data_IF_909387867056
#
_entry.id   IF_909387867056
#
_cell.length_a   1.000
_cell.length_b   1.000
_cell.length_c   1.000
_cell.angle_alpha   90.00
_cell.angle_beta   90.00
_cell.angle_gamma   90.00
#
_symmetry.space_group_name_H-M   'P 1'
#
loop_
_entity.id
_entity.type
_entity.pdbx_description
1 polymer ?
#
# COMPACT_ATOMS: atom_id res chain seq x y z
N UNK A 1 6.34 26.05 -11.61
CA UNK A 1 5.58 25.44 -12.19
C UNK A 1 4.80 24.03 -11.73
N UNK A 2 4.91 23.88 -10.23
CA UNK A 2 4.68 22.47 -10.15
C UNK A 2 2.93 21.88 -10.87
N UNK A 3 3.62 20.70 -11.85
CA UNK A 3 2.93 19.97 -12.24
C UNK A 3 1.72 19.53 -11.55
N UNK A 4 -0.08 20.30 -11.96
CA UNK A 4 -1.05 19.44 -11.47
C UNK A 4 -0.51 18.20 -11.49
N UNK A 5 -0.54 17.29 -10.56
CA UNK A 5 -0.55 15.48 -10.69
C UNK A 5 -2.13 15.41 -11.25
N UNK A 6 -2.23 14.61 -12.51
CA UNK A 6 -3.21 14.01 -12.81
C UNK A 6 -4.06 12.57 -12.09
N UNK A 7 -5.09 12.48 -11.88
CA UNK A 7 -5.72 11.30 -11.55
C UNK A 7 -6.20 10.69 -12.84
N UNK A 8 -6.08 10.33 -13.30
CA UNK A 8 -6.52 8.78 -14.37
C UNK A 8 -7.75 8.54 -14.22
N UNK A 9 -8.66 8.93 -14.80
CA UNK A 9 -10.04 8.47 -14.78
C UNK A 9 -10.19 6.77 -14.76
N UNK A 10 -9.96 6.34 -15.71
CA UNK A 10 -10.19 4.61 -15.75
C UNK A 10 -9.26 3.66 -15.12
N UNK A 11 -8.65 4.43 -14.02
CA UNK A 11 -8.26 3.73 -12.74
C UNK A 11 -8.41 4.20 -11.57
N UNK A 12 -8.74 6.08 -11.41
CA UNK A 12 -9.68 6.41 -10.13
C UNK A 12 -10.68 5.37 -9.34
N UNK A 13 -10.47 6.02 -8.00
CA UNK A 13 -11.02 5.29 -6.87
C UNK A 13 -12.97 5.83 -6.79
N UNK A 14 -13.85 5.26 -7.12
CA UNK A 14 -14.84 6.27 -7.03
C UNK A 14 -15.83 6.07 -5.79
N UNK A 15 -16.19 7.42 -5.14
CA UNK A 15 -16.82 7.07 -4.05
C UNK A 15 -18.31 6.52 -4.44
N UNK A 16 -18.78 5.66 -3.62
CA UNK A 16 -20.10 5.46 -3.59
C UNK A 16 -20.85 5.56 -2.40
N UNK A 17 -20.27 5.52 -1.22
CA UNK A 17 -20.94 5.82 0.04
C UNK A 17 -21.57 7.30 -0.10
N UNK A 18 -22.84 7.73 0.17
CA UNK A 18 -23.66 9.03 0.61
C UNK A 18 -23.17 9.70 -1.16
N UNK A 19 -23.19 8.98 -1.70
CA UNK A 19 -23.68 9.81 -3.46
C UNK A 19 -24.76 9.21 -4.29
N UNK A 20 -26.06 10.36 -4.20
CA UNK A 20 -25.63 11.67 -3.34
C UNK A 20 -26.48 11.88 -2.00
N UNK A 21 -25.89 13.02 -1.81
CA UNK A 21 -25.38 14.26 -2.20
C UNK A 21 -23.95 14.87 -1.73
N UNK A 22 -23.07 13.55 -1.73
CA UNK A 22 -21.85 13.66 -1.57
C UNK A 22 -21.14 13.77 -2.84
N UNK A 23 -19.42 13.98 -3.07
CA UNK A 23 -19.36 14.05 -4.40
C UNK A 23 -18.54 12.22 -5.05
N UNK A 24 -18.64 11.85 -6.05
CA UNK A 24 -18.28 10.49 -6.15
C UNK A 24 -16.19 10.60 -6.39
N UNK A 25 -15.82 12.01 -6.03
CA UNK A 25 -14.77 11.98 -6.85
C UNK A 25 -13.49 12.15 -5.43
N UNK A 26 -12.15 11.14 -5.41
CA UNK A 26 -11.60 11.47 -4.40
C UNK A 26 -9.83 10.91 -5.40
N UNK A 27 -9.07 11.42 -4.95
CA UNK A 27 -7.80 11.30 -5.84
C UNK A 27 -6.83 10.80 -5.32
N UNK A 28 -7.14 9.44 -6.24
CA UNK A 28 -6.76 8.06 -5.65
C UNK A 28 -7.05 7.08 -7.02
N UNK A 29 -5.72 6.67 -6.98
CA UNK A 29 -6.19 5.09 -8.15
C UNK A 29 -5.38 3.61 -7.42
N UNK A 30 -6.66 2.98 -7.88
CA UNK A 30 -6.20 1.72 -8.27
C UNK A 30 -4.60 1.40 -9.03
N UNK A 31 -3.87 0.53 -8.23
CA UNK A 31 -2.75 0.29 -8.76
C UNK A 31 -2.48 -1.57 -8.67
N UNK A 32 -2.67 -2.06 -9.46
CA UNK A 32 -2.62 -4.11 -9.41
C UNK A 32 -1.27 -4.34 -10.83
N UNK A 33 -1.02 -5.41 -10.06
CA UNK A 33 -0.38 -6.19 -10.67
C UNK A 33 -0.11 -7.27 -11.28
N UNK A 34 -0.12 -8.02 -12.39
CA UNK A 34 -0.40 -9.09 -12.55
C UNK A 34 0.72 -10.29 -11.56
N UNK A 35 -0.08 -11.49 -11.39
CA UNK A 35 0.59 -11.99 -9.57
C UNK A 35 1.57 -12.17 -8.86
N UNK A 36 1.13 -10.50 -8.41
CA UNK A 36 1.10 -9.41 -7.39
C UNK A 36 -0.19 -10.39 -6.63
N UNK A 37 0.42 -10.07 -4.91
CA UNK A 37 -1.17 -10.77 -3.57
C UNK A 37 -1.59 -9.50 -3.64
N UNK A 38 -0.61 -8.45 -3.02
CA UNK A 38 -1.05 -7.30 -2.63
C UNK A 38 -1.56 -6.34 -3.62
N UNK A 39 -2.84 -5.52 -3.59
CA UNK A 39 -3.96 -4.40 -4.56
C UNK A 39 -3.26 -3.33 -3.59
N UNK A 40 -3.07 -1.94 -4.01
CA UNK A 40 -3.26 -0.82 -4.14
C UNK A 40 -3.68 -0.09 -4.48
N UNK A 41 -4.15 0.97 -3.00
CA UNK A 41 -4.53 2.31 -3.50
C UNK A 41 -3.47 3.32 -3.62
N UNK A 42 -3.33 4.16 -4.07
CA UNK A 42 -2.34 5.20 -4.27
C UNK A 42 -2.96 6.48 -4.16
N UNK A 43 -3.13 7.03 -3.16
CA UNK A 43 -3.63 8.54 -3.22
C UNK A 43 -2.94 9.55 -2.62
N UNK A 44 -3.63 11.15 -2.57
CA UNK A 44 -2.78 12.05 -2.45
C UNK A 44 -3.13 12.20 -0.99
N UNK A 45 -2.81 12.81 -0.02
CA UNK A 45 -2.84 12.93 1.26
C UNK A 45 -4.00 13.54 1.78
N UNK A 46 -4.72 13.08 2.58
CA UNK A 46 -5.85 14.06 2.67
C UNK A 46 -5.80 15.44 3.04
N UNK A 47 -6.14 16.58 2.42
CA UNK A 47 -6.28 18.13 2.38
C UNK A 47 -7.49 17.90 3.51
N UNK A 48 -7.92 19.27 4.31
CA UNK A 48 -8.50 19.55 5.38
C UNK A 48 -10.20 19.08 4.86
N UNK A 49 -10.33 19.60 3.59
CA UNK A 49 -11.75 19.58 2.60
C UNK A 49 -11.79 18.22 2.59
N UNK A 50 -10.94 16.91 2.49
CA UNK A 50 -11.21 15.88 1.73
C UNK A 50 -10.95 14.70 2.92
N UNK A 51 -10.49 14.78 4.16
CA UNK A 51 -10.54 13.61 5.05
C UNK A 51 -11.58 13.15 4.82
N UNK A 52 -12.76 13.86 4.88
CA UNK A 52 -13.89 12.76 4.95
C UNK A 52 -14.13 11.79 4.10
N UNK A 53 -13.64 12.33 2.72
CA UNK A 53 -13.80 11.52 1.26
C UNK A 53 -12.63 10.23 1.76
N UNK A 54 -11.33 10.95 2.26
CA UNK A 54 -10.55 9.74 2.49
C UNK A 54 -11.15 8.49 3.46
N UNK A 55 -11.94 8.60 4.32
CA UNK A 55 -12.03 7.68 5.27
C UNK A 55 -13.41 7.04 4.94
N UNK A 56 -14.20 7.75 3.85
CA UNK A 56 -15.48 7.08 2.86
C UNK A 56 -14.74 6.28 1.20
N UNK A 57 -13.42 6.21 1.32
CA UNK A 57 -12.74 5.40 0.32
C UNK A 57 -12.28 4.26 1.46
N UNK A 58 -11.54 4.62 2.63
CA UNK A 58 -10.66 3.60 3.25
C UNK A 58 -12.38 2.81 4.12
N UNK A 59 -13.30 3.25 4.28
CA UNK A 59 -14.21 2.44 4.98
C UNK A 59 -14.88 1.39 4.00
N UNK A 60 -15.21 2.31 2.53
CA UNK A 60 -16.12 1.69 1.45
C UNK A 60 -15.44 0.69 1.05
N UNK A 61 -13.95 0.35 0.46
CA UNK A 61 -13.32 -0.49 -0.41
C UNK A 61 -12.43 -1.26 1.20
N UNK A 62 -13.35 -1.28 2.44
CA UNK A 62 -12.89 -2.37 3.16
C UNK A 62 -11.07 -2.59 3.53
N UNK A 63 -10.56 -1.22 3.59
CA UNK A 63 -8.98 -1.30 3.46
C UNK A 63 -8.57 -1.17 5.17
N UNK A 64 -7.95 -2.86 4.99
CA UNK A 64 -7.26 -3.19 6.69
C UNK A 64 -6.04 -2.03 7.25
N UNK A 65 -5.24 -1.51 5.89
CA UNK A 65 -4.03 -0.98 6.01
C UNK A 65 -4.28 0.43 5.16
N UNK A 66 -3.87 1.46 6.09
CA UNK A 66 -3.66 2.50 5.74
C UNK A 66 -2.07 2.93 5.41
N UNK A 67 -0.98 3.51 4.62
CA UNK A 67 0.54 4.05 4.97
C UNK A 67 0.71 5.01 4.58
N UNK A 68 1.40 5.96 5.35
CA UNK A 68 1.08 7.18 5.57
C UNK A 68 2.75 7.38 5.60
N UNK A 69 3.48 7.77 4.70
CA UNK A 69 4.89 8.36 4.43
C UNK A 69 5.28 9.22 4.29
N UNK A 70 4.28 10.50 5.18
CA UNK A 70 4.60 11.99 5.13
C UNK A 70 4.12 12.33 6.62
N UNK A 71 4.70 13.08 7.02
CA UNK A 71 4.63 14.19 8.02
C UNK A 71 3.43 15.17 7.47
N UNK A 72 2.31 15.41 8.62
CA UNK A 72 1.94 16.76 8.03
C UNK A 72 2.91 18.47 7.62
N UNK A 73 3.90 18.30 8.43
CA UNK A 73 4.56 19.19 7.69
C UNK A 73 5.96 19.07 7.71
N UNK A 74 7.01 19.44 6.43
CA UNK A 74 8.57 19.17 6.26
C UNK A 74 8.78 20.09 5.38
N UNK A 75 10.22 20.40 5.85
CA UNK A 75 10.56 22.18 5.44
C UNK A 75 9.41 23.48 5.49
N UNK A 76 9.02 23.43 6.56
CA UNK A 76 8.23 24.38 6.35
C UNK A 76 6.51 24.35 5.41
N UNK A 77 6.71 23.55 4.49
CA UNK A 77 5.49 23.02 3.78
C UNK A 77 4.79 21.97 4.12
N UNK A 78 3.33 22.51 4.24
CA UNK A 78 2.00 21.22 4.29
C UNK A 78 2.50 20.41 3.19
N UNK A 79 2.22 19.06 4.19
CA UNK A 79 2.37 18.14 3.23
C UNK A 79 0.70 16.71 2.98
N UNK A 80 0.37 17.09 4.05
CA UNK A 80 -1.13 16.59 4.50
C UNK A 80 -2.17 16.86 6.18
N UNK A 81 -2.86 16.82 6.04
CA UNK A 81 -3.60 17.23 6.99
C UNK A 81 -3.52 16.28 8.23
N UNK A 82 -3.98 16.30 9.32
CA UNK A 82 -3.90 14.98 10.55
C UNK A 82 -5.45 14.91 10.30
N UNK A 83 -5.63 13.66 9.57
CA UNK A 83 -6.87 12.89 9.31
C UNK A 83 -7.04 11.46 10.15
N UNK A 84 -6.28 11.57 11.41
CA UNK A 84 -6.96 10.67 12.83
C UNK A 84 -6.31 11.04 13.55
N UNK A 85 -6.66 10.95 14.75
CA UNK A 85 -6.63 10.91 16.31
C UNK A 85 -4.95 10.47 16.78
N UNK A 86 -4.14 11.32 17.26
CA UNK A 86 -2.47 10.69 17.78
C UNK A 86 -2.90 9.76 18.91
N UNK A 87 -3.50 10.18 20.11
CA UNK A 87 -4.04 9.82 21.49
C UNK A 87 -4.98 8.46 21.46
N UNK A 88 -4.39 7.24 22.07
CA UNK A 88 -5.12 5.81 22.46
C UNK A 88 -6.48 7.20 23.21
N UNK A 89 -7.54 6.17 22.59
CA UNK A 89 -9.08 6.51 22.95
C UNK A 89 -9.43 8.01 22.81
N UNK A 90 -8.67 8.82 22.10
CA UNK A 90 -9.13 10.03 21.56
C UNK A 90 -9.83 9.62 19.92
N UNK A 91 -10.74 10.84 20.41
CA UNK A 91 -11.75 10.32 18.57
C UNK A 91 -12.15 12.18 17.89
N UNK A 92 -12.33 11.79 16.64
CA UNK A 92 -12.56 13.30 15.89
C UNK A 92 -13.52 12.84 15.11
N UNK A 93 -14.39 13.35 14.49
CA UNK A 93 -15.81 13.54 13.53
C UNK A 93 -15.23 14.47 12.22
N UNK A 94 -14.95 13.63 11.14
CA UNK A 94 -14.44 13.92 10.28
C UNK A 94 -15.95 14.20 8.98
N UNK A 95 -16.59 15.47 9.25
CA UNK A 95 -17.76 15.37 8.39
C UNK A 95 -18.98 13.84 9.01
N UNK A 96 -19.42 13.01 8.32
CA UNK A 96 -20.11 12.17 8.27
C UNK A 96 -18.85 10.88 9.03
N UNK A 97 -17.98 10.70 9.07
CA UNK A 97 -17.03 10.02 9.51
C UNK A 97 -16.56 10.09 11.02
N UNK A 98 -16.97 9.46 11.79
CA UNK A 98 -15.75 8.81 13.08
C UNK A 98 -15.00 8.34 12.84
N UNK A 99 -14.10 9.01 13.90
CA UNK A 99 -12.99 8.24 13.42
C UNK A 99 -11.34 7.90 15.17
N UNK A 100 -11.81 6.90 15.49
CA UNK A 100 -11.57 6.42 16.96
C UNK A 100 -10.12 5.98 17.34
N UNK A 101 -8.92 6.40 17.78
CA UNK A 101 -8.08 5.82 17.81
C UNK A 101 -7.89 4.89 19.04
N UNK A 102 -7.92 3.58 18.61
CA UNK A 102 -7.86 2.47 20.05
C UNK A 102 -6.80 2.18 20.59
N UNK A 103 -5.29 1.66 19.82
CA UNK A 103 -4.42 2.07 20.26
C UNK A 103 -2.97 2.73 19.61
N UNK A 104 -1.96 2.84 20.14
CA UNK A 104 -1.01 3.29 19.46
C UNK A 104 0.25 2.53 19.37
N UNK A 105 1.21 1.49 18.77
CA UNK A 105 2.35 1.20 19.07
C UNK A 105 3.45 2.12 18.51
N UNK A 106 4.93 1.21 18.74
CA UNK A 106 5.65 1.99 18.13
C UNK A 106 6.60 0.63 17.50
N UNK A 107 6.92 0.75 16.80
CA UNK A 107 7.84 -0.40 15.76
C UNK A 107 9.21 0.25 15.07
N UNK A 108 10.41 0.03 15.46
CA UNK A 108 11.17 1.32 14.95
C UNK A 108 11.19 2.33 14.56
N UNK A 109 11.46 2.15 13.46
CA UNK A 109 10.90 3.92 13.42
C UNK A 109 9.28 4.15 12.45
N UNK A 110 8.63 3.32 12.79
CA UNK A 110 6.95 3.49 12.45
C UNK A 110 6.16 3.40 13.78
N UNK A 111 5.39 4.52 14.00
CA UNK A 111 4.35 4.38 14.61
C UNK A 111 2.99 3.76 14.18
N UNK A 112 2.39 2.51 14.78
CA UNK A 112 1.32 1.87 13.76
C UNK A 112 -0.29 1.96 15.57
N UNK A 113 -0.99 3.06 13.97
CA UNK A 113 -2.03 3.74 15.14
C UNK A 113 -3.51 2.57 14.54
N UNK A 114 -3.92 1.58 15.44
CA UNK A 114 -5.08 0.73 15.35
C UNK A 114 -6.43 2.16 15.47
N UNK A 115 -7.19 2.24 14.22
CA UNK A 115 -8.05 3.07 13.87
C UNK A 115 -9.30 2.62 13.89
N UNK A 116 -10.81 2.72 14.73
CA UNK A 116 -11.97 2.32 14.30
C UNK A 116 -12.19 3.58 13.57
N UNK A 117 -12.72 3.14 12.19
CA UNK A 117 -13.55 3.83 11.24
C UNK A 117 -15.29 3.43 11.43
N UNK A 118 -16.20 4.44 11.67
CA UNK A 118 -17.59 4.02 11.44
C UNK A 118 -17.90 5.69 10.62
N UNK A 119 -19.11 5.26 9.68
CA UNK A 119 -20.23 5.68 8.87
C UNK A 119 -20.85 6.20 9.86
N UNK A 120 -21.68 7.35 9.55
CA UNK A 120 -22.69 8.15 10.46
C UNK A 120 -24.30 7.18 9.55
N UNK A 121 -24.85 6.40 10.54
CA UNK A 121 -25.97 5.56 10.35
C UNK A 121 -25.94 4.06 10.06
N UNK A 122 -24.43 3.65 10.12
CA UNK A 122 -23.65 2.81 9.91
C UNK A 122 -23.57 1.95 11.79
N UNK A 123 -23.99 0.83 11.34
CA UNK A 123 -23.94 -0.40 12.73
C UNK A 123 -22.52 -0.86 12.80
N UNK A 124 -21.80 -1.05 11.54
CA UNK A 124 -20.84 -1.82 11.97
C UNK A 124 -19.30 -0.75 11.60
N UNK A 125 -18.75 -0.61 12.14
CA UNK A 125 -17.16 -0.09 12.47
C UNK A 125 -16.11 -1.19 11.67
N UNK A 126 -15.17 -0.56 10.93
CA UNK A 126 -13.78 -1.07 10.77
C UNK A 126 -12.74 -1.02 11.16
N UNK A 127 -11.94 -1.92 11.74
CA UNK A 127 -10.47 -1.49 12.28
C UNK A 127 -9.57 -1.27 11.27
N UNK A 128 -8.88 -0.45 11.10
CA UNK A 128 -7.85 0.00 10.09
C UNK A 128 -6.72 0.15 11.34
N UNK A 129 -5.46 -0.22 10.43
CA UNK A 129 -4.04 -0.26 10.88
C UNK A 129 -3.49 1.06 10.06
N UNK A 130 -3.51 2.32 10.76
CA UNK A 130 -2.74 3.25 10.07
C UNK A 130 -1.09 3.41 10.62
N UNK A 131 -0.41 2.75 9.63
CA UNK A 131 1.17 2.67 9.80
C UNK A 131 1.81 4.03 9.11
N UNK A 132 2.51 4.66 9.78
CA UNK A 132 3.23 6.22 9.66
C UNK A 132 4.95 6.05 9.69
N UNK A 133 5.32 5.96 8.36
CA UNK A 133 6.56 6.32 8.67
C UNK A 133 7.04 7.67 8.56
N UNK A 134 7.53 8.53 9.58
CA UNK A 134 8.49 9.81 9.81
C UNK A 134 9.35 10.06 9.30
N UNK A 135 10.21 8.88 8.88
CA UNK A 135 11.82 8.91 9.08
C UNK A 135 12.08 8.71 7.40
N UNK A 136 11.31 9.16 6.21
CA UNK A 136 11.79 9.20 5.12
C UNK A 136 11.36 10.79 4.90
N UNK A 137 12.87 11.15 4.58
CA UNK A 137 12.61 12.92 4.02
C UNK A 137 12.00 13.47 2.32
N UNK A 138 11.52 14.99 2.58
CA UNK A 138 10.95 14.63 1.37
C UNK A 138 11.86 15.13 0.70
N UNK A 139 12.74 15.69 0.44
CA UNK A 139 13.30 15.62 -0.62
C UNK A 139 14.55 14.76 -1.07
N UNK A 140 14.75 13.68 -0.21
CA UNK A 140 15.69 12.33 -0.22
C UNK A 140 15.45 11.47 -0.45
N UNK A 141 16.19 10.10 -0.30
CA UNK A 141 16.05 9.20 0.13
C UNK A 141 16.57 8.47 1.60
N UNK A 142 16.24 7.39 1.74
CA UNK A 142 15.68 6.49 3.11
C UNK A 142 17.35 6.17 3.18
N UNK A 143 18.20 6.84 4.22
CA UNK A 143 19.12 6.41 3.93
C UNK A 143 19.72 5.14 4.13
N UNK A 144 18.86 3.76 4.12
CA UNK A 144 19.01 2.45 4.10
C UNK A 144 17.81 1.87 3.11
N UNK A 145 17.45 1.58 2.88
CA UNK A 145 16.74 0.45 1.99
C UNK A 145 15.51 -0.40 2.66
N UNK A 146 16.88 -1.13 3.87
CA UNK A 146 16.19 -1.73 4.91
C UNK A 146 15.12 -0.91 5.72
N UNK A 147 14.54 0.20 5.71
CA UNK A 147 13.31 0.82 6.51
C UNK A 147 12.48 0.54 5.27
N UNK A 148 12.38 0.57 4.46
CA UNK A 148 11.21 0.04 3.21
C UNK A 148 10.62 -0.96 3.40
N UNK A 149 11.92 -2.07 3.26
CA UNK A 149 12.13 -3.44 3.63
C UNK A 149 10.82 -4.01 4.99
N UNK A 150 11.10 -3.64 5.91
CA UNK A 150 10.48 -3.28 7.26
C UNK A 150 9.12 -3.13 7.08
N UNK A 151 8.86 -1.58 6.34
CA UNK A 151 7.77 -1.42 6.26
C UNK A 151 6.87 -2.55 5.25
N UNK A 152 7.48 -2.93 4.31
CA UNK A 152 6.98 -4.26 3.45
C UNK A 152 5.95 -5.69 3.92
N UNK A 153 7.10 -5.75 5.05
CA UNK A 153 6.73 -6.68 5.80
C UNK A 153 5.59 -6.74 6.87
N UNK A 154 5.85 -5.39 7.61
CA UNK A 154 4.73 -4.41 7.93
C UNK A 154 3.26 -4.89 7.62
N UNK A 155 3.33 -4.52 6.70
CA UNK A 155 2.02 -4.29 5.78
C UNK A 155 1.69 -5.55 5.61
N UNK A 156 1.00 -6.14 6.54
CA UNK A 156 0.06 -7.54 6.66
C UNK A 156 -0.66 -7.80 5.18
N UNK A 157 -0.74 -9.18 4.64
CA UNK A 157 -1.45 -9.57 3.67
C UNK A 157 -2.67 -9.42 4.42
N UNK A 158 -3.59 -9.03 5.04
CA UNK A 158 -4.93 -8.72 5.07
C UNK A 158 -5.88 -8.64 4.43
N UNK A 159 -7.42 -9.54 3.97
CA UNK A 159 -7.94 -9.52 3.05
C UNK A 159 -8.61 -8.14 2.71
N UNK A 160 -7.73 -7.25 2.16
CA UNK A 160 -8.44 -5.97 1.41
C UNK A 160 -7.08 -4.79 0.80
N UNK A 161 -7.47 -3.68 0.06
CA UNK A 161 -6.64 -3.32 -0.49
C UNK A 161 -5.99 -2.56 0.39
N UNK A 162 -4.30 -1.97 0.32
CA UNK A 162 -3.14 -0.98 0.81
C UNK A 162 -3.56 0.40 0.29
N UNK A 163 -4.32 0.77 1.14
CA UNK A 163 -4.07 2.62 1.28
C UNK A 163 -2.30 2.42 0.89
N UNK A 164 -2.01 3.38 0.18
CA UNK A 164 -0.53 4.11 0.56
C UNK A 164 -0.29 5.52 -0.44
N UNK A 165 0.11 6.26 0.75
CA UNK A 165 0.16 7.51 0.26
C UNK A 165 1.21 8.36 0.64
N UNK A 166 2.17 9.28 -0.04
CA UNK A 166 2.39 10.55 0.69
C UNK A 166 2.30 12.17 0.95
N UNK A 167 2.57 12.98 -0.19
CA UNK A 167 1.81 13.87 -0.07
C UNK A 167 1.06 13.89 -1.45
N UNK A 168 1.74 14.10 -2.38
CA UNK A 168 1.21 13.55 -3.69
C UNK A 168 0.75 12.37 -4.39
N UNK A 169 1.12 11.25 -3.53
CA UNK A 169 0.63 9.79 -3.72
C UNK A 169 1.18 9.41 -4.87
N UNK A 170 2.61 9.94 -5.26
CA UNK A 170 3.26 9.55 -6.73
C UNK A 170 4.56 9.80 -6.62
N UNK A 171 5.74 9.71 -5.40
CA UNK A 171 6.86 9.80 -5.49
C UNK A 171 7.38 8.94 -4.46
N UNK A 172 7.09 8.76 -3.38
CA UNK A 172 7.65 7.92 -2.11
C UNK A 172 6.66 6.73 -1.95
N UNK A 173 5.23 6.82 -2.79
CA UNK A 173 4.15 5.86 -2.56
C UNK A 173 4.65 4.92 -4.11
N UNK A 174 4.61 5.66 -4.77
CA UNK A 174 4.92 5.08 -6.41
C UNK A 174 6.72 4.11 -6.34
N UNK A 175 7.18 4.34 -5.54
CA UNK A 175 9.01 4.00 -4.84
C UNK A 175 8.62 2.70 -4.54
N UNK A 176 7.90 2.85 -3.22
CA UNK A 176 7.90 1.66 -2.34
C UNK A 176 6.86 0.17 -3.24
N UNK A 177 5.72 0.91 -3.40
CA UNK A 177 4.62 -0.32 -4.39
C UNK A 177 5.83 -0.76 -5.63
N UNK A 178 6.56 0.26 -6.36
CA UNK A 178 7.53 -0.42 -7.47
C UNK A 178 8.87 -1.76 -6.59
N UNK A 179 9.16 -1.32 -5.38
CA UNK A 179 9.73 -2.02 -4.80
C UNK A 179 9.50 -3.45 -4.27
N UNK A 180 8.19 -3.26 -3.73
CA UNK A 180 7.55 -4.52 -3.50
C UNK A 180 6.94 -5.67 -4.46
N UNK A 181 6.70 -5.05 -5.29
CA UNK A 181 6.23 -5.45 -6.92
C UNK A 181 7.37 -6.32 -7.46
N UNK A 182 8.68 -5.94 -7.39
CA UNK A 182 9.99 -6.26 -7.79
C UNK A 182 10.34 -7.68 -7.09
N UNK A 183 10.41 -7.24 -5.47
CA UNK A 183 10.62 -8.10 -4.47
C UNK A 183 9.58 -9.31 -4.87
N UNK A 184 8.63 -9.08 -4.88
CA UNK A 184 7.50 -10.20 -5.19
C UNK A 184 7.78 -11.03 -6.26
N UNK A 185 7.74 -10.94 -7.41
CA UNK A 185 8.24 -11.11 -8.62
C UNK A 185 9.71 -12.36 -8.55
N UNK A 186 10.58 -11.62 -7.90
CA UNK A 186 11.93 -12.02 -7.66
C UNK A 186 12.11 -13.19 -6.54
N UNK A 187 11.00 -13.23 -5.59
CA UNK A 187 10.78 -14.67 -4.61
C UNK A 187 9.52 -15.74 -5.41
N UNK A 188 9.01 -15.10 -6.38
CA UNK A 188 8.17 -16.53 -6.94
C UNK A 188 9.14 -16.78 -8.34
N UNK A 189 10.26 -16.35 -8.32
CA UNK A 189 11.37 -16.88 -9.43
C UNK A 189 10.73 -16.40 -10.81
N UNK A 190 10.05 -15.06 -11.13
CA UNK A 190 9.59 -14.72 -12.08
C UNK A 190 10.70 -13.35 -13.02
N UNK A 191 10.64 -13.37 -14.08
CA UNK A 191 11.39 -12.23 -14.75
C UNK A 191 11.10 -11.19 -14.31
N UNK A 192 12.32 -9.98 -14.23
CA UNK A 192 11.58 -8.51 -14.01
C UNK A 192 12.46 -7.59 -14.59
N UNK A 193 11.43 -6.77 -15.99
CA UNK A 193 11.63 -6.30 -16.45
C UNK A 193 11.12 -4.83 -15.15
N UNK A 194 12.02 -4.34 -15.47
CA UNK A 194 11.76 -2.93 -14.55
C UNK A 194 11.35 -1.95 -15.07
N UNK A 195 11.86 -1.59 -16.74
CA UNK A 195 11.09 -1.01 -17.23
C UNK A 195 9.41 -0.93 -17.61
N UNK A 196 8.96 -2.35 -17.87
CA UNK A 196 7.88 -2.49 -17.80
C UNK A 196 6.90 -2.26 -16.88
N UNK A 197 7.68 -2.63 -15.31
CA UNK A 197 6.80 -2.71 -14.31
C UNK A 197 6.74 -1.18 -14.03
N UNK A 198 7.36 -0.18 -14.56
CA UNK A 198 7.57 1.07 -14.57
C UNK A 198 6.76 1.55 -14.92
N UNK A 199 6.43 0.87 -16.11
CA UNK A 199 5.38 1.70 -17.29
C UNK A 199 4.26 1.28 -16.73
N UNK A 200 4.13 0.16 -16.75
CA UNK A 200 2.60 -0.30 -16.06
C UNK A 200 2.22 0.27 -14.46
N UNK A 201 3.12 0.84 -13.57
CA UNK A 201 2.58 1.62 -12.78
C UNK A 201 2.22 3.14 -12.67
N UNK A 202 2.88 3.67 -14.27
CA UNK A 202 2.71 5.39 -14.33
C UNK A 202 1.39 4.97 -15.26
N UNK A 203 0.67 3.89 -15.71
CA UNK A 203 -0.36 3.40 -16.64
C UNK A 203 -1.51 3.92 -15.23
N UNK A 204 -1.24 3.42 -14.09
CA UNK A 204 -2.08 3.49 -12.80
C UNK A 204 -2.36 4.72 -12.50
N UNK A 205 -0.78 5.14 -12.06
CA UNK A 205 -1.11 6.43 -11.20
C UNK A 205 -0.17 7.05 -11.85
N UNK A 206 -0.64 8.23 -12.65
CA UNK A 206 0.16 9.36 -13.28
C UNK A 206 1.24 9.62 -12.60
N UNK A 207 2.87 9.78 -13.35
CA UNK A 207 3.88 10.86 -13.06
C UNK A 207 4.23 10.15 -11.67
N UNK A 208 3.87 8.88 -10.94
CA UNK A 208 4.54 7.69 -10.37
C UNK A 208 6.26 8.06 -10.59
N UNK A 209 7.38 8.04 -9.17
CA UNK A 209 8.35 8.17 -9.16
C UNK A 209 8.61 9.49 -10.22
N UNK A 210 8.93 10.57 -9.11
CA UNK A 210 9.15 11.83 -9.97
C UNK A 210 10.60 12.24 -10.51
N UNK A 211 11.57 11.63 -9.51
CA UNK A 211 12.70 12.14 -9.63
C UNK A 211 13.74 11.04 -10.27
N UNK A 212 14.62 11.04 -10.84
CA UNK A 212 15.89 9.62 -11.16
C UNK A 212 16.22 9.45 -9.79
N UNK A 213 16.53 9.74 -9.16
CA UNK A 213 16.81 9.20 -7.78
C UNK A 213 15.94 8.63 -7.51
N UNK A 214 14.86 8.44 -7.19
CA UNK A 214 13.88 7.73 -6.70
C UNK A 214 13.48 6.42 -7.28
N UNK A 215 14.07 6.28 -8.46
CA UNK A 215 14.43 5.15 -9.53
C UNK A 215 15.09 4.38 -9.24
N UNK A 216 16.53 5.34 -8.89
CA UNK A 216 17.88 4.56 -9.13
C UNK A 216 17.86 3.89 -7.33
N UNK A 217 17.26 4.44 -6.20
CA UNK A 217 17.26 4.24 -5.51
C UNK A 217 15.33 2.83 -4.94
N UNK A 218 14.76 2.40 -5.83
CA UNK A 218 14.22 0.85 -5.64
C UNK A 218 15.32 0.24 -6.49
N UNK A 219 16.37 0.56 -7.36
CA UNK A 219 17.18 -0.60 -7.37
C UNK A 219 18.20 -0.77 -6.82
N UNK A 220 18.75 -0.10 -5.86
CA UNK A 220 19.55 -0.23 -4.41
C UNK A 220 18.62 -0.84 -3.84
N UNK A 221 17.10 -0.51 -3.00
CA UNK A 221 16.98 -1.02 -2.23
C UNK A 221 16.68 -2.50 -2.49
N UNK A 222 16.25 -2.88 -3.88
CA UNK A 222 15.89 -4.82 -4.18
C UNK A 222 17.30 -5.34 -3.89
N UNK A 223 18.42 -4.65 -4.54
CA UNK A 223 20.08 -5.12 -4.35
C UNK A 223 20.08 -5.29 -2.75
N UNK A 224 20.03 -3.95 -1.94
CA UNK A 224 20.34 -4.13 -0.74
C UNK A 224 19.41 -5.26 -0.19
N UNK A 225 18.18 -5.68 -0.14
CA UNK A 225 17.69 -6.68 -0.17
C UNK A 225 18.35 -8.28 -0.36
N UNK A 226 18.45 -8.28 -1.35
CA UNK A 226 19.32 -9.57 -1.78
C UNK A 226 20.47 -9.87 -1.30
N UNK A 227 20.94 -8.74 -1.09
CA UNK A 227 22.55 -8.91 -0.08
C UNK A 227 22.61 -9.38 1.31
N UNK A 228 21.07 -8.82 1.83
CA UNK A 228 21.07 -10.00 3.09
C UNK A 228 20.89 -11.03 3.50
N UNK A 229 19.63 -11.17 2.21
CA UNK A 229 19.30 -12.14 2.31
C UNK A 229 20.20 -12.87 2.02
N UNK A 230 20.93 -13.35 1.32
CA UNK A 230 22.33 -13.81 0.80
C UNK A 230 22.91 -14.42 2.40
N UNK A 231 23.77 -13.07 2.78
CA UNK A 231 24.30 -13.39 3.92
C UNK A 231 23.87 -13.77 4.58
N UNK A 232 22.36 -13.77 5.46
CA UNK A 232 21.72 -14.61 6.26
C UNK A 232 21.94 -15.70 5.91
N UNK A 233 21.66 -16.28 4.34
CA UNK A 233 21.87 -17.67 3.76
C UNK A 233 23.34 -18.08 4.35
N UNK A 234 23.96 -17.76 3.61
CA UNK A 234 25.56 -18.19 3.59
C UNK A 234 26.05 -17.82 5.42
N UNK A 235 25.59 -17.66 6.51
CA UNK A 235 25.70 -17.73 7.79
C UNK A 235 25.37 -18.68 8.46
N UNK A 236 24.35 -19.03 8.12
CA UNK A 236 23.16 -20.20 8.12
C UNK A 236 23.91 -21.58 7.55
N UNK A 237 24.21 -21.63 7.03
CA UNK A 237 25.32 -22.68 6.78
C UNK A 237 26.13 -22.62 5.23
N UNK A 238 27.36 -23.69 5.82
CA UNK A 238 27.79 -23.29 3.96
C UNK A 238 27.32 -24.86 3.74
N UNK A 239 26.51 -25.22 3.92
CA UNK A 239 26.04 -26.27 3.11
C UNK A 239 24.02 -26.35 3.39
N UNK A 240 23.84 -24.93 3.22
CA UNK A 240 22.17 -24.60 3.43
C UNK A 240 21.49 -24.87 1.95
N UNK A 241 20.84 -25.27 1.40
CA UNK A 241 19.57 -25.28 0.49
C UNK A 241 18.59 -24.90 0.86
N UNK A 242 18.35 -23.06 0.59
CA UNK A 242 17.01 -23.08 1.34
C UNK A 242 16.05 -23.25 0.86
N UNK A 243 14.75 -23.21 2.14
CA UNK A 243 13.54 -24.16 1.33
C UNK A 243 12.74 -22.75 0.79
N UNK A 244 12.04 -23.09 -0.56
CA UNK A 244 11.14 -22.33 -0.96
C UNK A 244 10.53 -22.29 -0.10
N UNK A 245 9.59 -20.81 0.10
CA UNK A 245 8.54 -20.40 0.99
C UNK A 245 7.59 -21.09 -0.17
N UNK A 246 6.50 -21.66 1.38
CA UNK A 246 5.83 -22.37 0.76
C UNK A 246 4.78 -22.19 -0.42
N UNK A 247 4.68 -22.50 -1.90
CA UNK A 247 3.80 -22.11 -2.61
C UNK A 247 2.63 -22.95 -2.11
N UNK A 248 1.57 -22.00 -1.55
CA UNK A 248 0.12 -22.27 -1.14
C UNK A 248 -0.53 -21.84 -2.41
N UNK A 249 -0.18 -23.09 -3.58
CA UNK A 249 -0.92 -23.01 -4.60
C UNK A 249 -2.52 -23.51 -4.05
N UNK A 250 -3.60 -22.28 -4.35
CA UNK A 250 -5.18 -22.46 -4.13
C UNK A 250 -5.47 -23.91 -4.70
N UNK A 251 -5.49 -24.98 -4.00
CA UNK A 251 -6.41 -26.25 -4.26
C UNK A 251 -7.71 -25.46 -4.61
N UNK A 252 -7.85 -24.77 -6.04
CA UNK A 252 -9.02 -25.06 -7.01
C UNK A 252 -8.52 -24.81 -8.13
N UNK A 253 -8.11 -26.11 -9.12
CA UNK A 253 -8.54 -26.08 -10.29
C UNK A 253 -7.91 -27.23 -10.91
N UNK A 254 -9.17 -28.19 -10.95
CA UNK A 254 -8.84 -29.26 -12.26
C UNK A 254 -8.57 -30.54 -11.47
N UNK A 255 -9.78 -31.71 -11.60
CA UNK A 255 -9.84 -32.42 -12.39
C UNK A 255 -10.92 -32.58 -13.15
N UNK A 256 -11.10 -32.92 -14.40
CA UNK A 256 -11.81 -33.64 -15.13
C UNK A 256 -11.37 -35.13 -15.85
N UNK A 257 -12.27 -36.03 -15.47
CA UNK A 257 -12.27 -37.15 -16.50
C UNK A 257 -13.72 -37.55 -16.57
N UNK A 258 -14.07 -37.80 -17.98
CA UNK A 258 -15.57 -38.74 -18.46
C UNK A 258 -15.16 -40.21 -18.07
N UNK A 259 -16.37 -40.99 -17.37
CA UNK A 259 -16.12 -42.53 -17.96
C UNK A 259 -17.56 -42.80 -18.44
N UNK A 260 -17.63 -42.80 -19.52
CA UNK A 260 -18.79 -43.27 -20.30
C UNK A 260 -18.11 -45.22 -20.07
N UNK A 261 -19.25 -45.99 -20.33
CA UNK A 261 -19.41 -47.76 -20.38
C UNK A 261 -20.24 -48.17 -19.22
N UNK A 262 -21.53 -48.31 -20.04
CA UNK A 262 -21.99 -49.58 -20.18
C UNK A 262 -22.76 -50.58 -19.34
N UNK A 263 -23.91 -50.71 -19.42
CA UNK A 263 -24.66 -51.93 -18.84
C UNK A 263 -24.23 -53.15 -17.71
N UNK A 264 -25.50 -53.41 -16.28
CA UNK A 264 -26.51 -54.13 -17.11
C UNK A 264 -26.87 -54.25 -16.05
N UNK A 265 -28.43 -54.77 -15.35
CA UNK A 265 -29.81 -55.16 -14.62
C UNK A 265 -30.06 -54.61 -13.50
#
# INVERSE_FOLDING_TARGET
LLKDVVCLDYTRVHLTLDVPPSTDYIHANWVKFDGHDKVFIAAQAPLDNTIEDFWRMVFQEGCPNVVNLTKCVEDGKIKSSQYWPLEPGAFIRFGKMFVNTKKVESEGRFLIYTVEVLPEGCSNSNIVKVIHMTSWPDRGLPISGRHVLRLIRQVNLDNGPIVMHCSAGIGRTGTIILIDVILRRLFCAREVDMVDLFKQLRNQRASCIQVEGQYIFVIVSVLDYIKVGLHETIIASPHYTPPCPPLRLSETLLTPRQSLGILER
#
